data_IF_600070233730
#
_entry.id   IF_600070233730
#
_cell.length_a   1.000
_cell.length_b   1.000
_cell.length_c   1.000
_cell.angle_alpha   90.00
_cell.angle_beta   90.00
_cell.angle_gamma   90.00
#
_symmetry.space_group_name_H-M   'P 1'
#
loop_
_entity.id
_entity.type
_entity.pdbx_description
1 polymer ?
#
# COMPACT_ATOMS: atom_id res chain seq x y z
N UNK A 1 -63.89 2.45 -38.15
CA UNK A 1 -63.50 3.18 -37.43
C UNK A 1 -62.20 2.57 -36.27
N UNK A 2 -61.24 3.27 -36.60
CA UNK A 2 -59.90 2.76 -35.82
C UNK A 2 -59.71 3.75 -34.79
N UNK A 3 -59.38 3.35 -33.75
CA UNK A 3 -58.82 4.67 -32.52
C UNK A 3 -57.10 3.78 -32.46
N UNK A 4 -56.27 4.37 -32.75
CA UNK A 4 -54.73 4.20 -32.54
C UNK A 4 -54.40 5.12 -31.08
N UNK A 5 -54.44 3.68 -29.99
CA UNK A 5 -53.78 4.22 -28.83
C UNK A 5 -51.85 4.65 -29.13
N UNK A 6 -51.60 5.61 -28.62
CA UNK A 6 -50.43 6.00 -28.49
C UNK A 6 -50.05 5.98 -27.15
N UNK A 7 -48.65 4.56 -26.90
CA UNK A 7 -48.44 4.15 -25.85
C UNK A 7 -47.36 5.24 -25.60
N UNK A 8 -46.76 6.17 -25.00
CA UNK A 8 -46.46 7.35 -24.20
C UNK A 8 -45.19 6.55 -23.53
N UNK A 9 -43.68 6.22 -24.20
CA UNK A 9 -42.49 5.80 -23.40
C UNK A 9 -42.39 6.90 -22.14
N UNK A 10 -41.85 6.16 -20.88
CA UNK A 10 -41.44 7.52 -19.99
C UNK A 10 -39.96 7.79 -19.79
N UNK A 11 -39.70 9.02 -19.78
CA UNK A 11 -38.61 9.45 -20.33
C UNK A 11 -37.88 9.32 -18.89
N UNK A 12 -36.76 8.78 -18.67
CA UNK A 12 -36.21 8.03 -17.85
C UNK A 12 -34.98 9.57 -17.40
N UNK A 13 -35.60 10.20 -16.63
CA UNK A 13 -34.88 11.28 -16.30
C UNK A 13 -33.75 11.18 -15.13
N UNK A 14 -32.36 11.19 -15.83
CA UNK A 14 -31.26 11.24 -14.59
C UNK A 14 -31.63 12.33 -14.05
N UNK A 15 -32.14 12.37 -13.07
CA UNK A 15 -31.89 13.34 -11.85
C UNK A 15 -30.29 13.08 -11.42
N UNK A 16 -29.79 13.59 -11.53
CA UNK A 16 -28.53 13.80 -10.95
C UNK A 16 -28.67 14.83 -9.65
N UNK A 17 -28.96 14.67 -8.30
CA UNK A 17 -29.56 14.80 -7.19
C UNK A 17 -28.07 16.12 -6.68
N UNK A 18 -28.63 17.24 -6.10
CA UNK A 18 -28.09 18.17 -6.06
C UNK A 18 -26.61 18.03 -4.73
N UNK A 19 -26.91 16.78 -4.17
CA UNK A 19 -26.32 16.26 -2.94
C UNK A 19 -25.01 15.99 -3.37
N UNK A 20 -25.35 14.96 -5.31
CA UNK A 20 -23.74 14.24 -5.57
C UNK A 20 -23.15 15.53 -6.51
N UNK A 21 -23.48 17.01 -6.52
CA UNK A 21 -22.75 17.81 -7.15
C UNK A 21 -21.81 18.37 -6.15
N UNK A 22 -22.17 18.32 -5.00
CA UNK A 22 -21.42 19.15 -3.61
C UNK A 22 -20.39 17.76 -3.11
N UNK A 23 -20.81 16.87 -2.89
CA UNK A 23 -20.09 15.78 -2.72
C UNK A 23 -18.52 15.53 -3.86
N UNK A 24 -19.10 15.51 -4.85
CA UNK A 24 -17.80 15.60 -5.92
C UNK A 24 -16.95 16.42 -6.13
N UNK A 25 -17.75 17.94 -5.97
CA UNK A 25 -16.60 19.57 -5.48
C UNK A 25 -15.67 18.94 -4.76
N UNK A 26 -16.38 18.65 -3.06
CA UNK A 26 -15.80 18.55 -2.17
C UNK A 26 -14.64 17.49 -2.54
N UNK A 27 -14.77 15.84 -2.63
CA UNK A 27 -13.19 15.20 -3.58
C UNK A 27 -12.71 15.85 -3.91
N UNK A 28 -12.96 16.19 -5.52
CA UNK A 28 -12.40 17.28 -5.91
C UNK A 28 -11.01 17.99 -5.55
N UNK A 29 -11.77 19.28 -4.71
CA UNK A 29 -11.44 20.21 -3.88
C UNK A 29 -9.63 19.62 -2.89
N UNK A 30 -10.40 18.10 -2.12
CA UNK A 30 -9.18 17.55 -1.39
C UNK A 30 -8.46 17.10 -2.09
N UNK A 31 -8.48 16.40 -3.64
CA UNK A 31 -7.76 15.70 -4.22
C UNK A 31 -6.82 16.80 -4.85
N UNK A 32 -7.18 17.76 -5.47
CA UNK A 32 -6.28 18.88 -5.88
C UNK A 32 -5.42 19.49 -4.84
N UNK A 33 -6.35 19.83 -3.43
CA UNK A 33 -5.40 19.83 -2.25
C UNK A 33 -4.00 18.93 -2.26
N UNK A 34 -4.25 17.56 -2.06
CA UNK A 34 -3.55 16.68 -1.79
C UNK A 34 -2.46 16.95 -2.61
N UNK A 35 -2.93 16.74 -3.97
CA UNK A 35 -1.77 16.56 -5.25
C UNK A 35 -0.88 17.68 -5.19
N UNK A 36 -1.66 18.77 -4.86
CA UNK A 36 0.27 19.81 -4.42
C UNK A 36 -0.10 19.68 -3.79
N UNK A 37 0.00 19.44 -2.37
CA UNK A 37 0.87 19.62 -1.12
C UNK A 37 2.07 18.07 -1.81
N UNK A 38 1.58 16.84 -2.25
CA UNK A 38 2.58 15.98 -2.73
C UNK A 38 3.41 16.83 -3.65
N UNK A 39 3.32 17.13 -4.69
CA UNK A 39 4.36 17.82 -5.14
C UNK A 39 5.44 18.87 -4.88
N UNK A 40 4.26 19.73 -4.13
CA UNK A 40 5.67 20.65 -3.07
C UNK A 40 6.31 19.95 -2.48
N UNK A 41 5.90 19.17 -1.60
CA UNK A 41 7.10 18.51 -0.58
C UNK A 41 8.43 17.51 -1.14
N UNK A 42 7.86 17.35 -2.77
CA UNK A 42 8.89 16.59 -3.53
C UNK A 42 9.91 17.82 -4.05
N UNK A 43 9.25 18.89 -4.42
CA UNK A 43 9.91 20.06 -4.99
C UNK A 43 10.82 21.10 -3.85
N UNK A 44 10.47 20.91 -2.79
CA UNK A 44 11.28 21.90 -1.50
C UNK A 44 11.66 21.12 -0.34
N UNK A 45 11.01 19.68 -0.10
CA UNK A 45 10.64 19.26 1.19
C UNK A 45 9.83 19.69 1.74
N UNK A 46 9.36 18.33 2.82
CA UNK A 46 8.60 18.45 3.77
C UNK A 46 8.14 19.56 5.03
N UNK A 47 9.50 19.49 5.20
CA UNK A 47 10.06 20.36 6.46
C UNK A 47 10.13 22.09 5.81
N UNK A 48 10.41 22.45 4.95
CA UNK A 48 10.45 23.44 4.69
C UNK A 48 9.64 24.13 3.67
N UNK A 49 7.99 22.92 3.76
CA UNK A 49 7.08 23.08 2.90
C UNK A 49 5.55 24.01 3.80
N UNK A 50 5.29 25.26 3.85
CA UNK A 50 3.93 25.72 4.38
C UNK A 50 2.46 25.54 3.71
N UNK A 51 1.86 25.53 5.14
CA UNK A 51 0.46 26.06 4.32
C UNK A 51 -0.06 26.72 3.32
N UNK A 52 0.86 27.79 3.53
CA UNK A 52 0.65 28.94 1.78
C UNK A 52 1.13 28.60 0.61
N UNK A 53 2.22 27.63 0.77
CA UNK A 53 3.02 26.92 -0.38
C UNK A 53 1.40 25.89 -1.26
N UNK A 54 1.18 25.61 -0.06
CA UNK A 54 -0.15 24.43 -0.30
C UNK A 54 -1.13 24.55 -1.18
N UNK A 55 -1.55 25.81 -0.47
CA UNK A 55 -2.81 26.91 -0.61
C UNK A 55 -2.60 27.54 -1.93
N UNK A 56 -1.25 27.91 -2.55
CA UNK A 56 -1.02 28.81 -3.35
C UNK A 56 -1.12 27.80 -4.83
N UNK A 57 -0.26 26.92 -4.50
CA UNK A 57 -0.09 25.74 -5.63
C UNK A 57 -1.61 25.14 -5.50
N UNK A 58 -2.47 25.26 -5.03
CA UNK A 58 -3.77 24.85 -5.23
C UNK A 58 -4.85 25.35 -5.70
N UNK A 59 -4.67 26.81 -5.59
CA UNK A 59 -5.10 27.46 -6.09
C UNK A 59 -7.00 27.47 -4.81
N UNK A 60 -6.60 27.69 -3.81
CA UNK A 60 -7.85 27.72 -2.83
C UNK A 60 -7.22 28.71 -1.53
N UNK A 61 -8.42 29.53 -0.95
CA UNK A 61 -7.57 30.04 0.47
C UNK A 61 -7.51 28.98 1.66
N UNK A 62 -6.54 29.42 2.47
CA UNK A 62 -6.26 28.72 4.17
C UNK A 62 -7.46 28.01 4.77
N UNK A 63 -8.30 29.06 4.60
CA UNK A 63 -9.64 28.28 5.20
C UNK A 63 -10.13 26.53 4.81
N UNK A 64 -10.12 26.97 3.47
CA UNK A 64 -10.64 25.58 2.34
C UNK A 64 -9.80 24.37 2.87
N UNK A 65 -7.98 24.37 2.96
CA UNK A 65 -7.30 24.08 3.35
C UNK A 65 -7.35 22.86 4.96
N UNK A 66 -8.14 23.95 5.57
CA UNK A 66 -8.57 23.49 7.10
C UNK A 66 -9.69 22.67 7.03
N UNK A 67 -10.50 22.63 6.35
CA UNK A 67 -11.97 22.18 6.42
C UNK A 67 -11.17 20.94 6.30
N UNK A 68 -10.39 20.62 5.00
CA UNK A 68 -10.00 19.15 4.51
C UNK A 68 -8.95 18.18 5.43
N UNK A 69 -7.80 19.33 5.90
CA UNK A 69 -6.39 18.82 6.57
C UNK A 69 -6.54 19.44 7.78
N UNK A 70 -6.68 19.30 8.57
CA UNK A 70 -6.47 19.71 9.90
C UNK A 70 -4.93 20.46 9.87
N UNK A 71 -3.55 19.76 9.33
CA UNK A 71 -2.65 20.34 9.45
C UNK A 71 -2.06 19.78 8.55
N UNK A 72 -0.43 20.25 7.70
CA UNK A 72 0.25 19.35 6.84
C UNK A 72 0.22 17.62 6.81
N UNK A 73 0.74 17.54 8.36
CA UNK A 73 0.68 16.18 8.78
C UNK A 73 -0.37 15.16 8.48
N UNK A 74 -1.30 15.98 7.97
CA UNK A 74 -2.95 15.01 7.50
C UNK A 74 -2.81 14.34 6.31
N UNK A 75 -2.17 15.25 5.57
CA UNK A 75 -1.92 14.96 3.86
C UNK A 75 -1.12 14.24 3.90
N UNK A 76 0.72 13.76 4.59
CA UNK A 76 1.23 12.67 5.07
C UNK A 76 0.39 11.78 5.48
N UNK A 77 -0.39 11.76 6.74
CA UNK A 77 -1.13 10.67 7.14
C UNK A 77 -2.24 10.16 6.24
N UNK A 78 -2.57 10.53 5.16
CA UNK A 78 -3.58 10.60 3.78
C UNK A 78 -2.95 9.15 2.47
N UNK A 79 -1.68 9.94 2.99
CA UNK A 79 -0.19 9.23 1.50
C UNK A 79 -0.25 7.62 2.45
N UNK A 80 -0.09 7.70 3.63
CA UNK A 80 0.08 6.35 4.31
C UNK A 80 -0.96 5.93 4.29
N UNK A 81 -2.17 6.05 4.72
CA UNK A 81 -3.31 5.02 4.63
C UNK A 81 -4.15 4.57 3.54
N UNK A 82 -3.55 5.30 2.12
CA UNK A 82 -3.88 4.62 1.01
C UNK A 82 -3.10 3.72 0.94
N UNK A 83 -2.17 3.38 1.17
CA UNK A 83 -1.24 1.96 1.23
C UNK A 83 -2.00 0.80 2.28
N UNK A 84 -2.34 1.15 3.49
CA UNK A 84 -3.04 0.19 4.46
C UNK A 84 -4.44 -0.14 3.66
N UNK A 85 -4.86 0.63 2.91
CA UNK A 85 -6.18 0.34 2.27
C UNK A 85 -5.87 -0.52 1.09
N UNK A 86 -4.65 -0.75 0.56
CA UNK A 86 -4.18 -1.46 -0.36
C UNK A 86 -3.82 -2.72 0.04
N UNK A 87 -3.75 -2.94 1.38
CA UNK A 87 -3.69 -4.20 2.40
C UNK A 87 -4.81 -5.00 2.36
N UNK A 88 -5.56 -4.00 3.32
CA UNK A 88 -6.82 -4.43 3.06
C UNK A 88 -7.79 -4.90 2.18
N UNK A 89 -7.53 -4.63 1.22
CA UNK A 89 -8.26 -4.75 -0.24
C UNK A 89 -7.21 -6.01 -0.40
N UNK A 90 -6.20 -6.73 -0.10
CA UNK A 90 -5.37 -7.76 -0.71
C UNK A 90 -6.03 -9.02 0.64
N UNK A 91 -5.90 -8.53 1.68
CA UNK A 91 -6.74 -9.03 2.56
C UNK A 91 -7.82 -9.36 2.38
N UNK A 92 -9.15 -9.03 1.85
CA UNK A 92 -10.50 -9.19 1.35
C UNK A 92 -10.74 -10.24 0.30
N UNK A 93 -10.07 -9.77 -0.77
CA UNK A 93 -9.24 -10.72 -1.71
C UNK A 93 -8.74 -12.05 -1.60
N UNK A 94 -7.91 -12.15 -0.43
CA UNK A 94 -7.22 -13.66 0.20
C UNK A 94 -8.36 -14.22 0.90
N UNK A 95 -9.05 -13.64 1.46
CA UNK A 95 -10.40 -14.16 1.94
C UNK A 95 -11.41 -15.17 1.12
N UNK A 96 -11.29 -14.84 -0.36
CA UNK A 96 -11.95 -15.45 -1.27
C UNK A 96 -11.03 -16.76 -1.73
N UNK A 97 -11.69 -17.75 -1.69
CA UNK A 97 -11.19 -18.82 -1.98
C UNK A 97 -11.07 -19.15 -3.22
N UNK A 98 -11.01 -18.27 -4.31
CA UNK A 98 -10.57 -18.61 -5.34
C UNK A 98 -9.15 -18.17 -5.65
N UNK A 99 -8.32 -17.02 -4.95
CA UNK A 99 -7.50 -16.66 -5.52
C UNK A 99 -6.24 -17.90 -4.10
N UNK A 100 -5.09 -17.86 -4.84
CA UNK A 100 -3.82 -17.76 -4.28
C UNK A 100 -3.11 -17.12 -3.01
N UNK A 101 -2.75 -17.17 -1.93
CA UNK A 101 -2.31 -15.76 -1.33
C UNK A 101 -0.84 -15.41 -1.38
N UNK A 102 -0.39 -16.46 -2.39
CA UNK A 102 1.66 -15.81 -2.59
C UNK A 102 0.63 -15.25 -3.94
N UNK A 103 -0.44 -15.39 -4.98
CA UNK A 103 -0.91 -14.40 -5.84
C UNK A 103 -0.78 -12.69 -5.72
N UNK A 104 -2.08 -13.46 -4.75
CA UNK A 104 -2.29 -12.50 -3.84
C UNK A 104 -1.39 -10.86 -3.31
N UNK A 105 -0.30 -11.59 -2.42
CA UNK A 105 1.08 -11.20 -2.07
C UNK A 105 1.94 -10.41 -3.53
N UNK A 106 1.86 -11.11 -4.40
CA UNK A 106 3.00 -10.59 -5.69
C UNK A 106 2.08 -9.21 -6.01
N UNK A 107 0.48 -9.59 -5.94
CA UNK A 107 -0.10 -8.19 -6.55
C UNK A 107 0.22 -7.19 -5.73
N UNK A 108 0.48 -7.39 -4.37
CA UNK A 108 0.37 -6.00 -3.56
C UNK A 108 1.49 -5.53 -3.43
N UNK A 109 2.65 -6.30 -3.23
CA UNK A 109 3.98 -5.88 -3.81
C UNK A 109 3.98 -5.00 -4.72
N UNK A 110 3.51 -5.45 -6.10
CA UNK A 110 3.49 -4.78 -7.37
C UNK A 110 2.87 -3.08 -7.26
N UNK A 111 1.62 -3.66 -6.77
CA UNK A 111 0.52 -1.95 -6.49
C UNK A 111 1.54 -1.15 -5.62
N UNK A 112 2.06 -1.43 -4.32
CA UNK A 112 2.79 -0.81 -3.52
C UNK A 112 4.18 -0.30 -4.01
N UNK A 113 4.48 -0.66 -5.23
CA UNK A 113 6.00 -0.37 -5.47
C UNK A 113 5.11 0.72 -6.51
N UNK A 114 4.02 0.54 -7.44
CA UNK A 114 3.87 1.17 -8.50
C UNK A 114 3.00 2.98 -7.66
N UNK A 115 2.20 2.87 -6.76
CA UNK A 115 2.32 3.83 -6.09
C UNK A 115 3.17 4.68 -5.46
N UNK A 116 4.37 3.92 -5.05
CA UNK A 116 5.74 4.47 -4.66
C UNK A 116 6.63 4.94 -5.71
N UNK A 117 6.27 4.83 -6.74
CA UNK A 117 7.43 5.18 -7.87
C UNK A 117 6.85 6.21 -8.61
N UNK A 118 6.13 6.92 -7.88
CA UNK A 118 5.77 8.71 -8.74
C UNK A 118 6.76 9.54 -8.68
N UNK A 119 7.34 9.79 -7.81
CA UNK A 119 8.65 10.73 -7.36
C UNK A 119 9.52 10.01 -6.64
N UNK A 120 10.80 9.81 -6.59
CA UNK A 120 11.94 9.45 -5.72
C UNK A 120 12.23 10.66 -5.21
N UNK A 121 12.03 11.98 -5.49
CA UNK A 121 12.24 13.43 -4.05
C UNK A 121 11.02 13.34 -3.02
N UNK A 122 10.15 12.81 -3.16
CA UNK A 122 8.53 12.97 -2.54
C UNK A 122 9.13 11.87 -1.48
N UNK A 123 9.68 10.20 -1.88
CA UNK A 123 9.93 9.50 -0.68
C UNK A 123 11.37 9.95 -0.11
N UNK A 124 12.11 10.68 -0.59
CA UNK A 124 13.36 11.47 -0.10
C UNK A 124 12.63 12.00 1.05
N UNK A 125 11.48 13.15 1.09
CA UNK A 125 11.09 14.03 1.78
C UNK A 125 10.26 13.78 2.44
N UNK A 126 9.52 12.47 2.25
CA UNK A 126 8.30 11.32 3.20
C UNK A 126 9.40 10.79 4.13
N UNK A 127 10.51 10.31 3.84
CA UNK A 127 11.42 9.69 5.07
C UNK A 127 11.95 10.59 5.71
N UNK A 128 12.62 11.74 5.15
CA UNK A 128 12.97 12.92 6.18
C UNK A 128 11.94 13.27 6.83
N UNK A 129 10.88 13.64 6.97
CA UNK A 129 9.44 13.83 7.65
C UNK A 129 9.41 13.07 8.59
N UNK A 130 9.88 11.88 8.59
CA UNK A 130 9.35 10.62 9.50
C UNK A 130 10.58 10.81 10.30
N UNK A 131 11.83 10.79 9.86
CA UNK A 131 13.20 11.15 11.00
C UNK A 131 12.99 12.27 11.63
N UNK A 132 12.71 13.23 11.24
CA UNK A 132 12.75 14.53 11.90
C UNK A 132 12.09 15.13 12.72
N UNK A 133 10.60 15.02 12.27
CA UNK A 133 9.40 15.10 12.81
C UNK A 133 8.32 13.88 13.87
N UNK A 134 8.51 14.29 15.05
CA UNK A 134 8.12 13.52 15.97
C UNK A 134 6.96 13.13 15.98
N UNK A 135 5.61 13.83 15.70
CA UNK A 135 4.25 13.38 15.33
C UNK A 135 4.18 12.88 14.37
N UNK A 136 5.15 13.28 12.98
CA UNK A 136 5.17 12.73 11.97
C UNK A 136 5.50 10.97 12.39
N UNK A 137 6.74 10.85 12.94
CA UNK A 137 6.75 9.86 13.16
C UNK A 137 5.89 8.66 14.17
N UNK A 138 5.78 9.43 15.04
CA UNK A 138 4.38 8.69 16.15
C UNK A 138 3.38 7.90 15.43
N UNK A 139 2.66 8.94 14.25
CA UNK A 139 1.80 8.06 13.15
C UNK A 139 2.00 7.37 12.64
N UNK A 140 3.71 7.56 11.89
CA UNK A 140 3.81 6.34 11.04
C UNK A 140 4.13 5.35 11.80
N UNK A 141 4.72 5.19 12.99
CA UNK A 141 4.29 3.80 13.62
C UNK A 141 2.86 3.11 13.73
N UNK A 142 2.16 3.93 14.54
CA UNK A 142 0.76 2.92 14.56
C UNK A 142 0.38 2.57 13.50
N UNK A 143 0.60 3.11 12.38
CA UNK A 143 0.16 2.92 10.49
C UNK A 143 1.03 1.80 10.43
N UNK A 144 2.29 1.45 10.71
CA UNK A 144 2.84 0.34 10.29
C UNK A 144 2.60 -0.49 10.95
N UNK A 145 2.54 -0.81 12.14
CA UNK A 145 1.57 -1.73 13.30
C UNK A 145 0.35 -2.21 12.41
N UNK A 146 -0.26 -1.19 12.15
CA UNK A 146 -1.72 -1.87 11.58
C UNK A 146 -1.95 -2.61 10.10
N UNK A 147 -0.27 -2.00 9.16
CA UNK A 147 -0.39 -2.81 8.12
C UNK A 147 0.15 -3.91 8.52
N UNK A 148 1.59 -4.63 9.37
CA UNK A 148 1.86 -5.57 9.95
C UNK A 148 0.81 -6.42 10.43
N UNK A 149 -0.28 -5.98 11.06
CA UNK A 149 -1.49 -6.80 11.66
C UNK A 149 -1.96 -7.27 10.43
N UNK A 150 -2.41 -6.68 9.15
CA UNK A 150 -3.00 -6.95 8.12
C UNK A 150 -2.59 -8.12 7.43
N UNK A 151 -1.10 -7.59 7.36
CA UNK A 151 0.24 -8.34 6.93
C UNK A 151 -0.60 -10.14 7.06
N UNK A 152 -0.13 -10.09 8.76
CA UNK A 152 -0.26 -11.06 9.36
C UNK A 152 -1.28 -12.02 9.13
N UNK A 153 -2.63 -11.54 9.00
CA UNK A 153 -4.03 -11.70 8.64
C UNK A 153 -3.92 -12.58 7.01
N UNK A 154 -3.12 -12.17 6.37
CA UNK A 154 -3.13 -12.74 5.22
C UNK A 154 -1.89 -13.43 4.79
N UNK A 155 -0.95 -13.88 5.88
CA UNK A 155 0.06 -15.35 5.61
C UNK A 155 -0.69 -16.14 6.58
N UNK A 156 -1.93 -16.02 7.72
CA UNK A 156 -2.31 -16.97 8.38
C UNK A 156 -3.26 -17.49 7.54
N UNK A 157 -3.78 -16.74 6.82
CA UNK A 157 -4.88 -17.38 5.70
C UNK A 157 -4.26 -18.74 4.74
N UNK A 158 -2.82 -18.47 3.95
CA UNK A 158 -1.98 -18.77 3.57
C UNK A 158 -1.57 -20.10 3.97
N UNK A 159 -1.02 -19.97 5.26
CA UNK A 159 -0.58 -21.06 6.12
C UNK A 159 -1.95 -21.82 6.13
N UNK A 160 -3.03 -21.31 6.49
CA UNK A 160 -4.06 -22.61 6.42
C UNK A 160 -4.85 -23.21 5.24
N UNK A 161 -4.54 -22.77 4.16
CA UNK A 161 -4.38 -22.92 2.86
C UNK A 161 -3.54 -24.09 2.53
N UNK A 162 -2.13 -24.08 3.12
CA UNK A 162 -0.90 -24.62 2.62
C UNK A 162 -0.25 -23.93 1.39
N UNK A 163 -0.68 -22.56 1.50
CA UNK A 163 0.49 -22.41 0.33
C UNK A 163 1.34 -22.13 0.92
N UNK A 164 1.31 -21.38 2.29
CA UNK A 164 2.65 -20.42 2.60
C UNK A 164 3.52 -21.25 4.24
N UNK A 165 4.32 -21.50 4.04
CA UNK A 165 5.68 -22.35 4.92
C UNK A 165 4.92 -22.47 6.94
N UNK A 166 4.76 -23.19 7.07
CA UNK A 166 4.34 -23.42 9.03
C UNK A 166 5.16 -23.04 9.77
N UNK A 167 6.84 -22.97 9.55
CA UNK A 167 7.94 -23.28 10.33
C UNK A 167 8.25 -22.08 10.99
N UNK A 168 7.81 -20.58 10.33
CA UNK A 168 7.87 -19.50 10.88
C UNK A 168 6.26 -18.83 11.23
N UNK A 169 6.20 -17.91 12.30
CA UNK A 169 4.67 -16.93 12.26
C UNK A 169 4.71 -16.66 11.69
N UNK A 170 3.35 -16.54 11.30
CA UNK A 170 2.61 -15.08 10.32
C UNK A 170 3.13 -13.65 10.03
N UNK A 171 3.47 -13.52 12.10
CA UNK A 171 3.88 -12.30 12.60
C UNK A 171 5.05 -11.78 11.70
N UNK A 172 5.88 -13.14 11.87
CA UNK A 172 7.59 -12.81 11.74
C UNK A 172 7.95 -12.49 10.51
N UNK A 173 6.97 -13.40 9.30
CA UNK A 173 6.56 -13.60 8.00
C UNK A 173 6.25 -12.05 7.51
N UNK A 174 5.14 -11.53 8.01
CA UNK A 174 4.59 -10.18 7.90
C UNK A 174 5.57 -9.02 8.26
N UNK A 175 6.10 -9.42 9.48
CA UNK A 175 7.35 -8.34 9.95
C UNK A 175 8.52 -8.03 8.53
N UNK A 176 8.85 -9.78 8.36
CA UNK A 176 10.17 -9.54 7.30
C UNK A 176 9.65 -8.97 5.83
N UNK A 177 8.48 -9.46 5.62
CA UNK A 177 7.69 -9.27 3.95
C UNK A 177 8.33 -7.61 4.19
N UNK A 178 7.36 -6.80 5.24
CA UNK A 178 7.21 -5.35 5.58
C UNK A 178 8.74 -5.04 5.57
N UNK A 179 9.65 -5.45 6.12
CA UNK A 179 10.82 -4.90 6.09
C UNK A 179 11.93 -5.03 4.97
N UNK A 180 11.71 -6.02 3.71
CA UNK A 180 12.36 -6.15 2.81
C UNK A 180 10.96 -4.78 1.55
N UNK A 181 10.10 -4.31 1.59
CA UNK A 181 9.71 -3.78 0.77
C UNK A 181 9.97 -2.34 1.13
N UNK A 182 10.06 -2.13 2.63
CA UNK A 182 10.58 -0.67 3.31
C UNK A 182 11.94 -0.69 2.47
N UNK A 183 12.64 -1.56 2.24
CA UNK A 183 13.97 -1.53 1.94
C UNK A 183 14.64 -0.97 0.64
N UNK A 184 13.68 -1.87 0.01
CA UNK A 184 13.66 -1.83 -1.55
C UNK A 184 13.18 -0.24 -1.77
N UNK A 185 12.27 0.14 -1.45
CA UNK A 185 11.68 1.42 -1.58
C UNK A 185 12.37 2.78 -1.26
N UNK A 186 13.44 2.25 0.26
CA UNK A 186 14.34 2.93 0.93
C UNK A 186 15.42 3.70 -0.53
N UNK A 187 16.17 2.05 -0.94
CA UNK A 187 16.95 1.89 -1.55
C UNK A 187 16.91 2.72 -3.77
N UNK A 188 15.98 2.49 -3.41
CA UNK A 188 15.27 3.44 -4.83
C UNK A 188 15.43 4.22 -4.93
N UNK A 189 14.61 5.25 -3.24
CA UNK A 189 14.53 6.83 -3.43
C UNK A 189 15.68 7.23 -2.75
N UNK A 190 16.98 6.51 -2.79
CA UNK A 190 18.16 6.98 -2.53
C UNK A 190 19.09 7.31 -3.93
N UNK A 191 18.80 5.75 -4.58
CA UNK A 191 19.20 5.74 -5.82
C UNK A 191 18.51 5.24 -6.90
N UNK A 192 17.83 6.22 -7.76
CA UNK A 192 16.54 5.79 -8.70
C UNK A 192 17.20 5.57 -10.14
N UNK A 193 18.25 4.65 -10.32
CA UNK A 193 18.51 3.96 -11.49
C UNK A 193 17.89 3.18 -12.15
N UNK A 194 16.72 2.22 -11.67
CA UNK A 194 16.07 1.32 -12.28
C UNK A 194 14.63 1.50 -11.91
N UNK A 195 13.86 1.20 -12.40
CA UNK A 195 12.39 1.58 -11.60
C UNK A 195 12.33 0.47 -10.69
N UNK A 196 11.56 1.09 -9.73
CA UNK A 196 11.04 0.96 -8.27
C UNK A 196 10.42 -0.66 -8.83
N UNK A 197 9.29 -0.73 -9.52
CA UNK A 197 8.59 -1.74 -9.68
C UNK A 197 9.42 -3.00 -10.14
N UNK A 198 10.53 -2.84 -10.79
CA UNK A 198 11.45 -4.02 -11.50
C UNK A 198 11.86 -4.43 -10.43
N UNK A 199 12.55 -3.90 -9.54
CA UNK A 199 13.34 -4.39 -8.23
C UNK A 199 12.46 -4.74 -7.35
N UNK A 200 11.14 -4.52 -6.78
CA UNK A 200 9.80 -5.26 -6.10
C UNK A 200 9.92 -6.68 -7.32
N UNK A 201 9.84 -6.54 -8.02
CA UNK A 201 9.55 -7.62 -9.41
C UNK A 201 11.03 -9.07 -8.83
N UNK A 202 11.71 -8.21 -8.83
CA UNK A 202 13.28 -9.15 -8.49
C UNK A 202 13.56 -9.77 -7.13
N UNK A 203 13.04 -8.87 -6.10
CA UNK A 203 13.14 -9.31 -5.24
C UNK A 203 11.49 -10.01 -4.53
N UNK A 204 10.33 -10.02 -5.41
CA UNK A 204 9.59 -11.07 -5.46
C UNK A 204 10.33 -12.53 -6.03
N UNK A 205 10.99 -12.59 -7.17
CA UNK A 205 11.35 -13.66 -7.64
C UNK A 205 12.35 -14.76 -6.86
N UNK A 206 12.89 -13.69 -6.38
CA UNK A 206 14.15 -14.37 -5.40
C UNK A 206 13.93 -14.68 -4.20
N UNK A 207 12.99 -13.99 -3.93
CA UNK A 207 12.91 -14.03 -2.04
C UNK A 207 11.30 -14.83 -1.63
N UNK A 208 10.47 -14.08 -2.93
CA UNK A 208 9.53 -15.03 -2.03
C UNK A 208 8.86 -16.61 -2.18
N UNK A 209 10.04 -17.08 -3.03
CA UNK A 209 9.55 -18.87 -3.35
C UNK A 209 10.06 -19.58 -2.01
N UNK A 210 10.58 -18.40 -1.48
CA UNK A 210 11.18 -18.83 0.26
C UNK A 210 9.84 -18.92 1.01
N UNK A 211 8.77 -18.51 0.91
CA UNK A 211 7.47 -18.16 1.50
C UNK A 211 6.71 -19.89 1.07
N UNK A 212 6.88 -20.50 0.25
CA UNK A 212 6.23 -21.39 -0.21
C UNK A 212 6.45 -22.51 1.01
N UNK A 213 5.42 -23.21 0.86
CA UNK A 213 4.80 -24.22 2.06
C UNK A 213 6.08 -25.65 1.73
N UNK A 214 6.45 -26.05 0.07
CA UNK A 214 7.07 -26.65 -0.28
C UNK A 214 8.76 -26.68 -0.11
N UNK A 215 9.00 -25.47 0.19
CA UNK A 215 10.55 -25.00 1.03
C UNK A 215 10.81 -25.72 2.59
N UNK A 216 9.89 -25.79 2.92
CA UNK A 216 9.73 -26.60 4.35
C UNK A 216 10.00 -28.14 4.30
N UNK A 217 9.14 -28.39 3.52
CA UNK A 217 9.15 -30.14 3.12
C UNK A 217 10.67 -30.78 2.60
N UNK A 218 11.54 -29.59 2.05
CA UNK A 218 12.80 -30.24 1.26
C UNK A 218 13.59 -29.80 3.00
N UNK A 219 13.89 -29.25 3.75
CA UNK A 219 14.57 -29.24 4.74
C UNK A 219 14.64 -30.13 5.92
N UNK A 220 13.71 -30.22 5.98
CA UNK A 220 13.10 -32.02 7.00
C UNK A 220 13.61 -33.35 6.14
N UNK A 221 13.73 -33.63 4.59
CA UNK A 221 14.24 -34.62 4.24
C UNK A 221 15.83 -34.76 4.73
N UNK A 222 16.86 -33.63 4.43
CA UNK A 222 18.08 -33.24 4.52
C UNK A 222 18.59 -33.61 5.93
N UNK A 223 17.95 -33.84 7.36
CA UNK A 223 18.09 -34.00 8.41
C UNK A 223 18.38 -35.59 9.04
N UNK A 224 18.27 -36.50 8.20
CA UNK A 224 18.21 -37.87 8.90
C UNK A 224 19.57 -38.90 7.51
N UNK A 225 20.62 -38.29 7.10
CA UNK A 225 21.28 -39.04 6.48
C UNK A 225 22.58 -39.27 7.41
N UNK A 226 22.85 -40.52 8.42
CA UNK A 226 24.16 -40.87 8.44
C UNK A 226 25.32 -40.61 9.58
N UNK A 227 24.99 -40.62 11.01
CA UNK A 227 26.51 -41.08 11.48
C UNK A 227 26.02 -42.63 11.56
N UNK A 228 26.74 -42.75 10.82
CA UNK A 228 27.38 -44.32 11.17
C UNK A 228 28.59 -44.69 11.48
N UNK A 229 28.75 -44.66 12.16
CA UNK A 229 29.84 -44.91 13.65
C UNK A 229 30.70 -46.14 12.62
N UNK A 230 31.93 -45.78 11.72
CA UNK A 230 33.47 -46.54 12.24
C UNK A 230 34.05 -47.15 13.48
N UNK A 231 33.28 -47.52 14.23
CA UNK A 231 34.51 -48.38 14.94
C UNK A 231 34.73 -49.90 14.24
N UNK A 232 35.61 -49.77 14.12
CA UNK A 232 36.47 -51.17 14.04
C UNK A 232 38.17 -51.55 13.44
N UNK A 233 39.48 -51.33 14.03
CA UNK A 233 40.29 -52.08 14.74
C UNK A 233 41.19 -51.18 14.17
#
# INVERSE_FOLDING_TARGET
>A
MKSSSAVRSPRRASGFRPSDRRERRRVETRERIYRAALRIFAQRGYLETTVEDITDAADVGKGTFFNYFPTKEHVLATYGEQRVAAIERALNKARSTNHSVLAVLKELATDLAGQSSQSPDLLRSIFAAHLSCAPVRAELQNRLQRARRLLAEIFVLGQQKGEIRRDRSAADLARLTHLILMGVTIAWALNPDSLLRKSAEEVWELFFPSLSADISMSRKGNGKGKLQRKTAR
#
